data_IF_536617112046
#
_entry.id   IF_536617112046
#
_cell.length_a   1.000
_cell.length_b   1.000
_cell.length_c   1.000
_cell.angle_alpha   90.00
_cell.angle_beta   90.00
_cell.angle_gamma   90.00
#
_symmetry.space_group_name_H-M   'P 1'
#
loop_
_entity.id
_entity.type
_entity.pdbx_description
1 polymer ?
#
# COMPACT_ATOMS: atom_id res chain seq x y z
N UNK A 1 -63.18 -8.52 -5.42
CA UNK A 1 -62.51 -7.69 -5.31
C UNK A 1 -61.09 -7.79 -4.06
N UNK A 2 -60.09 -7.95 -4.34
CA UNK A 2 -58.90 -8.69 -3.83
C UNK A 2 -57.81 -7.86 -3.43
N UNK A 3 -57.63 -7.22 -2.55
CA UNK A 3 -56.71 -6.60 -2.09
C UNK A 3 -55.24 -7.14 -2.02
N UNK A 4 -54.55 -6.98 -3.01
CA UNK A 4 -53.02 -7.53 -3.33
C UNK A 4 -52.30 -6.42 -2.41
N UNK A 5 -51.33 -7.46 -1.48
CA UNK A 5 -50.43 -6.97 -0.37
C UNK A 5 -49.06 -6.99 -1.15
N UNK A 6 -48.50 -5.70 -1.32
CA UNK A 6 -47.58 -5.59 -1.95
C UNK A 6 -45.97 -5.52 -0.23
N UNK A 7 -45.50 -6.58 -0.73
CA UNK A 7 -44.30 -7.13 0.34
C UNK A 7 -43.22 -6.20 -0.07
N UNK A 8 -42.90 -5.12 0.73
CA UNK A 8 -41.33 -4.21 0.28
C UNK A 8 -40.94 -4.74 0.54
N UNK A 9 -39.39 -5.25 0.02
CA UNK A 9 -38.67 -6.04 0.56
C UNK A 9 -37.69 -5.27 1.45
N UNK A 10 -38.16 -5.61 2.90
CA UNK A 10 -36.95 -4.47 3.74
C UNK A 10 -35.78 -4.53 3.56
N UNK A 11 -34.95 -4.09 2.99
CA UNK A 11 -32.78 -4.34 2.51
C UNK A 11 -32.36 -4.46 4.20
N UNK A 12 -32.59 -5.15 5.12
CA UNK A 12 -31.31 -5.10 5.74
C UNK A 12 -30.18 -4.67 5.49
N UNK A 13 -30.10 -3.07 6.03
CA UNK A 13 -28.56 -2.62 5.53
C UNK A 13 -27.77 -2.76 7.40
N UNK A 14 -27.40 -4.43 7.19
CA UNK A 14 -26.45 -4.79 8.02
C UNK A 14 -25.37 -3.73 7.82
N UNK A 15 -25.03 -3.09 9.45
CA UNK A 15 -23.74 -1.96 9.66
C UNK A 15 -22.82 -3.25 9.44
N UNK A 16 -22.06 -2.26 8.55
CA UNK A 16 -20.97 -3.55 8.49
C UNK A 16 -19.57 -3.07 9.13
N UNK A 17 -19.20 -3.91 10.37
CA UNK A 17 -18.45 -3.72 10.98
C UNK A 17 -17.17 -2.86 10.94
N UNK A 18 -16.62 -2.26 11.74
CA UNK A 18 -15.15 -1.19 11.49
C UNK A 18 -14.39 -2.52 10.97
N UNK A 19 -13.48 -2.18 10.46
CA UNK A 19 -12.20 -3.04 9.64
C UNK A 19 -11.11 -2.15 9.88
N UNK A 20 -10.13 -2.89 10.99
CA UNK A 20 -8.95 -2.48 11.27
C UNK A 20 -7.80 -3.47 10.29
N UNK A 21 -6.97 -2.34 9.75
CA UNK A 21 -5.45 -2.60 8.84
C UNK A 21 -4.55 -2.09 9.32
N UNK A 22 -3.27 -2.82 9.13
CA UNK A 22 -2.07 -2.08 9.37
C UNK A 22 -1.43 -1.83 8.08
N UNK A 23 -0.74 -1.17 8.05
CA UNK A 23 0.42 -0.07 7.01
C UNK A 23 1.61 -0.34 7.56
N UNK A 24 2.46 -0.74 6.96
CA UNK A 24 4.17 -0.88 7.38
C UNK A 24 4.56 -0.71 6.44
N UNK A 25 5.61 0.30 6.38
CA UNK A 25 6.36 0.26 4.82
C UNK A 25 8.00 0.44 5.24
N UNK A 26 8.57 0.04 3.65
CA UNK A 26 10.66 0.32 3.79
C UNK A 26 10.84 -0.19 5.11
N UNK A 27 10.69 -1.71 5.39
CA UNK A 27 11.41 -2.76 5.91
C UNK A 27 13.09 -2.89 5.77
N UNK A 28 13.32 -2.55 4.86
CA UNK A 28 14.49 -2.57 3.47
C UNK A 28 15.77 -2.91 3.94
N UNK A 29 15.67 -4.36 4.50
CA UNK A 29 16.70 -5.44 5.08
C UNK A 29 18.28 -4.74 4.53
N UNK A 30 19.08 -4.21 5.14
CA UNK A 30 20.56 -4.03 4.96
C UNK A 30 20.58 -2.46 4.78
N UNK A 31 19.43 -1.83 5.24
CA UNK A 31 20.05 -0.40 4.74
C UNK A 31 20.34 0.91 5.94
N UNK A 32 20.44 0.28 7.50
CA UNK A 32 20.96 0.78 8.07
C UNK A 32 22.30 0.96 8.25
N UNK A 33 22.85 -0.95 7.93
CA UNK A 33 24.06 -0.49 7.92
C UNK A 33 25.21 -0.81 6.34
N UNK A 34 24.28 -0.68 5.17
CA UNK A 34 24.98 -0.58 3.68
C UNK A 34 24.95 -1.81 3.50
N UNK A 35 24.08 -2.65 4.16
CA UNK A 35 24.30 -4.04 3.40
C UNK A 35 25.22 -5.41 4.08
N UNK A 36 26.05 -4.57 5.40
CA UNK A 36 26.89 -5.47 6.08
C UNK A 36 26.28 -6.26 6.88
N UNK A 37 24.82 -6.03 7.47
CA UNK A 37 24.21 -6.88 8.19
C UNK A 37 22.48 -6.36 8.18
N UNK A 38 21.63 -6.71 8.86
CA UNK A 38 20.34 -6.02 8.79
C UNK A 38 19.57 -6.45 10.48
N UNK A 39 20.39 -6.40 11.24
CA UNK A 39 20.10 -6.59 12.64
C UNK A 39 18.98 -5.50 13.38
N UNK A 40 18.83 -4.47 12.96
CA UNK A 40 17.79 -3.27 13.42
C UNK A 40 16.60 -3.85 12.23
N UNK A 41 16.96 -4.12 11.70
CA UNK A 41 15.38 -4.08 9.94
C UNK A 41 14.81 -5.61 10.90
N UNK A 42 15.51 -6.42 11.34
CA UNK A 42 14.88 -7.43 11.91
C UNK A 42 14.57 -7.61 13.01
N UNK A 43 15.09 -6.46 13.52
CA UNK A 43 14.35 -6.65 15.42
C UNK A 43 13.05 -5.51 15.04
N UNK A 44 13.27 -4.64 14.15
CA UNK A 44 12.01 -3.39 13.99
C UNK A 44 10.80 -4.41 13.06
N UNK A 45 10.95 -5.31 12.08
CA UNK A 45 10.10 -5.50 11.49
C UNK A 45 9.17 -6.76 12.38
N UNK A 46 10.43 -7.65 13.04
CA UNK A 46 9.59 -8.57 14.21
C UNK A 46 8.99 -8.09 15.12
N UNK A 47 9.18 -6.97 15.55
CA UNK A 47 8.52 -6.48 16.36
C UNK A 47 7.16 -5.82 15.70
N UNK A 48 6.97 -5.04 14.65
CA UNK A 48 6.05 -5.17 13.73
C UNK A 48 5.12 -6.18 13.61
N UNK A 49 5.47 -7.48 13.50
CA UNK A 49 4.84 -8.70 13.39
C UNK A 49 4.25 -9.12 14.15
N UNK A 50 4.98 -9.08 15.64
CA UNK A 50 4.81 -9.34 17.03
C UNK A 50 3.50 -8.58 16.99
N UNK A 51 3.66 -6.75 17.28
CA UNK A 51 2.22 -6.35 16.93
C UNK A 51 0.76 -6.05 16.37
N UNK A 52 1.28 -6.87 15.06
CA UNK A 52 0.47 -7.05 14.40
C UNK A 52 -0.30 -8.62 15.04
N UNK A 53 0.15 -9.65 15.05
CA UNK A 53 -0.05 -10.82 16.41
C UNK A 53 -1.01 -10.61 17.34
N UNK A 54 -0.71 -8.91 18.46
CA UNK A 54 -1.49 -8.79 18.79
C UNK A 54 -2.43 -8.08 19.04
N UNK A 55 -2.68 -6.78 17.67
CA UNK A 55 -3.30 -5.96 17.53
C UNK A 55 -4.93 -6.91 16.55
N UNK A 56 -4.60 -8.23 16.03
CA UNK A 56 -5.36 -8.67 15.18
C UNK A 56 -6.12 -7.53 14.44
N UNK A 57 -5.73 -7.40 13.24
CA UNK A 57 -5.51 -6.28 12.36
C UNK A 57 -6.95 -7.47 11.40
N UNK A 58 -7.52 -7.14 9.99
CA UNK A 58 -7.96 -7.79 8.72
C UNK A 58 -7.34 -8.14 8.27
N UNK A 59 -5.72 -7.10 7.88
CA UNK A 59 -4.65 -8.08 7.16
C UNK A 59 -3.60 -6.73 7.32
N UNK A 60 -2.42 -6.87 6.69
CA UNK A 60 -1.52 -5.89 6.62
C UNK A 60 -1.09 -5.69 4.87
N UNK A 61 -0.51 -4.68 4.68
CA UNK A 61 -0.22 -4.29 3.51
C UNK A 61 1.40 -3.43 3.88
N UNK A 62 2.51 -3.62 3.14
CA UNK A 62 3.62 -3.68 3.11
C UNK A 62 4.14 -2.72 1.90
N UNK A 63 4.00 -1.54 1.84
CA UNK A 63 4.12 -0.56 0.72
C UNK A 63 5.41 -0.60 0.36
N UNK A 64 6.17 -1.81 -0.24
CA UNK A 64 7.62 -1.50 -0.69
C UNK A 64 8.76 -1.56 -0.05
N UNK A 65 10.03 -1.51 -0.67
CA UNK A 65 10.93 -1.52 -0.38
C UNK A 65 11.16 -2.67 0.57
N UNK A 66 11.04 -3.41 0.40
CA UNK A 66 11.06 -5.31 1.04
C UNK A 66 12.85 -5.64 1.57
N UNK A 67 13.35 -4.87 0.57
CA UNK A 67 14.84 -5.27 0.96
C UNK A 67 15.14 -4.12 0.39
N UNK A 68 16.90 -3.97 0.84
CA UNK A 68 17.69 -2.89 0.01
C UNK A 68 18.47 -3.36 -0.80
N UNK A 69 18.95 -4.73 -1.33
CA UNK A 69 19.19 -5.21 -2.45
C UNK A 69 18.39 -6.49 -3.34
N UNK A 70 17.51 -6.04 -4.37
CA UNK A 70 17.11 -6.76 -5.13
C UNK A 70 17.52 -8.36 -5.24
N UNK A 71 18.42 -8.33 -5.43
CA UNK A 71 19.33 -9.80 -5.68
C UNK A 71 20.11 -10.51 -4.41
N UNK A 72 20.00 -9.96 -2.99
CA UNK A 72 20.23 -10.00 -1.95
C UNK A 72 19.47 -11.12 -1.39
N UNK A 73 19.95 -12.63 -1.51
CA UNK A 73 19.36 -13.65 -1.21
C UNK A 73 19.27 -14.00 0.74
N UNK A 74 19.98 -13.17 1.34
CA UNK A 74 19.71 -13.12 2.83
C UNK A 74 18.56 -12.09 3.16
N UNK A 75 18.74 -10.95 3.04
CA UNK A 75 17.42 -10.06 2.91
C UNK A 75 16.49 -10.11 2.40
N UNK A 76 16.08 -11.00 1.72
CA UNK A 76 15.12 -11.52 0.95
C UNK A 76 14.43 -12.88 2.01
N UNK A 77 15.53 -13.61 1.75
CA UNK A 77 15.15 -15.06 3.33
C UNK A 77 14.56 -14.33 4.44
N UNK A 78 15.57 -13.71 5.22
CA UNK A 78 15.26 -12.71 6.08
C UNK A 78 13.50 -12.04 6.33
N UNK A 79 13.66 -11.20 5.46
CA UNK A 79 11.82 -10.80 4.90
C UNK A 79 10.80 -12.16 5.48
N UNK A 80 10.79 -13.39 4.57
CA UNK A 80 10.16 -14.53 4.52
C UNK A 80 10.01 -15.13 5.96
N UNK A 81 10.99 -15.50 6.38
CA UNK A 81 11.57 -15.48 7.72
C UNK A 81 10.73 -14.69 9.13
N UNK A 82 10.89 -12.85 8.76
CA UNK A 82 9.63 -12.62 9.56
C UNK A 82 8.55 -12.63 9.14
N UNK A 83 8.10 -12.91 8.30
CA UNK A 83 6.46 -12.53 7.72
C UNK A 83 5.79 -14.10 8.03
N UNK A 84 6.27 -15.06 7.95
CA UNK A 84 5.68 -16.46 8.03
C UNK A 84 5.93 -16.49 9.81
N UNK A 85 5.51 -15.49 10.62
CA UNK A 85 5.91 -15.42 12.03
C UNK A 85 4.36 -14.72 12.23
N UNK A 86 3.78 -14.44 11.05
CA UNK A 86 2.74 -13.80 11.50
C UNK A 86 1.58 -15.00 11.58
N UNK A 87 0.43 -14.60 12.39
CA UNK A 87 -0.69 -15.20 12.80
C UNK A 87 -1.60 -15.64 11.00
N UNK A 88 -1.69 -17.06 10.91
CA UNK A 88 -2.13 -17.33 9.47
C UNK A 88 -3.75 -16.59 8.96
N UNK A 89 -4.36 -16.52 10.29
CA UNK A 89 -5.47 -15.49 10.07
C UNK A 89 -5.28 -14.30 9.68
N UNK A 90 -4.44 -13.41 9.60
CA UNK A 90 -3.86 -12.15 9.39
C UNK A 90 -3.12 -12.39 7.94
N UNK A 91 -4.02 -11.62 7.00
CA UNK A 91 -3.29 -11.28 5.64
C UNK A 91 -2.78 -10.66 5.30
N UNK A 92 -1.27 -10.82 4.89
CA UNK A 92 -0.19 -10.16 4.66
C UNK A 92 0.03 -9.81 2.87
N UNK A 93 -0.31 -8.41 2.69
CA UNK A 93 0.06 -8.25 1.02
C UNK A 93 0.97 -7.14 1.08
N UNK A 94 1.96 -7.42 0.31
CA UNK A 94 3.17 -6.84 -0.49
C UNK A 94 3.48 -6.39 -1.72
N UNK A 95 3.89 -5.36 -2.22
CA UNK A 95 4.68 -4.40 -3.02
C UNK A 95 5.59 -4.19 -3.42
N UNK A 96 6.21 -3.86 -4.33
CA UNK A 96 7.79 -3.58 -4.91
C UNK A 96 7.46 -2.20 -4.47
N UNK A 97 8.84 -1.59 -3.78
CA UNK A 97 9.45 -0.66 -3.67
C UNK A 97 10.14 -0.25 -4.97
N UNK A 98 11.19 1.02 -4.82
CA UNK A 98 12.24 1.15 -5.93
C UNK A 98 13.65 0.35 -5.68
N UNK A 99 13.86 -0.03 -4.34
CA UNK A 99 14.97 -1.01 -4.25
C UNK A 99 14.47 -2.82 -4.66
N UNK A 100 13.38 -2.99 -4.25
CA UNK A 100 13.03 -4.38 -5.11
C UNK A 100 12.97 -4.41 -6.54
N UNK A 101 13.12 -3.38 -7.38
CA UNK A 101 12.46 -3.39 -9.45
C UNK A 101 13.44 -2.58 -9.28
N UNK A 102 13.91 -1.74 -8.77
CA UNK A 102 14.93 -1.04 -9.88
C UNK A 102 13.76 0.72 -9.56
N UNK A 103 14.97 1.81 -10.04
CA UNK A 103 14.12 3.49 -10.31
C UNK A 103 13.27 2.91 -11.66
N UNK A 104 14.26 2.56 -12.63
CA UNK A 104 14.15 2.03 -13.92
C UNK A 104 13.55 0.54 -14.15
N UNK A 105 12.47 0.24 -13.94
CA UNK A 105 12.74 -1.41 -14.13
C UNK A 105 12.37 -1.84 -15.31
N UNK A 106 13.17 -3.24 -15.42
CA UNK A 106 13.48 -4.07 -16.23
C UNK A 106 12.51 -5.30 -16.58
N UNK A 107 12.40 -5.61 -17.38
CA UNK A 107 11.62 -7.32 -17.64
C UNK A 107 12.02 -8.27 -16.50
N UNK A 108 13.18 -8.09 -17.05
CA UNK A 108 13.90 -9.49 -15.64
C UNK A 108 13.89 -8.76 -13.54
N UNK A 109 13.28 -7.15 -13.70
CA UNK A 109 13.26 -6.85 -12.68
C UNK A 109 12.30 -7.17 -12.05
N UNK A 110 11.20 -7.00 -12.79
CA UNK A 110 9.81 -7.15 -12.63
C UNK A 110 9.51 -8.91 -12.48
N UNK A 111 9.93 -9.70 -13.37
CA UNK A 111 10.06 -11.22 -13.40
C UNK A 111 10.61 -11.76 -12.46
N UNK A 112 11.80 -10.68 -11.57
CA UNK A 112 12.75 -11.66 -10.62
C UNK A 112 11.85 -11.49 -8.85
N UNK A 113 11.04 -10.33 -8.96
CA UNK A 113 10.13 -9.68 -8.27
C UNK A 113 8.96 -10.28 -8.22
N UNK A 114 8.28 -10.86 -8.94
CA UNK A 114 6.64 -11.59 -9.01
C UNK A 114 7.75 -13.02 -8.42
N UNK A 115 8.62 -13.87 -9.04
CA UNK A 115 8.95 -15.11 -8.75
C UNK A 115 9.23 -15.16 -7.09
N UNK A 116 9.56 -13.73 -6.50
CA UNK A 116 10.10 -14.11 -5.17
C UNK A 116 9.13 -13.48 -4.20
N UNK A 117 8.06 -12.51 -4.56
CA UNK A 117 7.26 -11.77 -3.76
C UNK A 117 5.96 -12.64 -4.18
N UNK A 118 5.59 -12.34 -5.57
CA UNK A 118 4.21 -12.61 -6.13
C UNK A 118 4.06 -11.87 -6.89
N UNK A 119 2.64 -10.98 -7.53
CA UNK A 119 2.49 -9.98 -8.33
C UNK A 119 2.49 -8.58 -8.01
N UNK A 120 3.31 -8.18 -8.84
CA UNK A 120 3.45 -6.78 -8.31
C UNK A 120 2.65 -5.67 -8.69
N UNK A 121 1.23 -5.86 -9.20
CA UNK A 121 0.29 -5.12 -8.82
C UNK A 121 -1.40 -6.23 -9.10
N UNK A 122 -2.07 -5.50 -8.23
CA UNK A 122 -3.40 -6.60 -8.01
C UNK A 122 -4.47 -6.03 -7.15
N UNK A 123 -5.51 -6.78 -7.00
CA UNK A 123 -6.53 -6.20 -6.36
C UNK A 123 -6.83 -7.49 -5.26
N UNK A 124 -7.03 -7.14 -4.55
CA UNK A 124 -7.91 -7.58 -3.10
C UNK A 124 -9.44 -6.90 -2.55
N UNK A 125 -9.54 -8.09 -1.67
CA UNK A 125 -11.14 -7.68 -0.88
C UNK A 125 -11.02 -8.15 0.76
N UNK A 126 -11.32 -6.91 1.52
CA UNK A 126 -11.68 -7.67 2.57
C UNK A 126 -12.87 -6.58 3.32
N UNK A 127 -13.86 -7.15 3.49
CA UNK A 127 -14.96 -6.83 4.09
C UNK A 127 -15.91 -5.60 2.93
N UNK A 128 -15.86 -4.54 3.65
CA UNK A 128 -16.35 -3.27 2.77
C UNK A 128 -15.15 -2.56 1.89
N UNK A 129 -13.95 -3.07 2.34
CA UNK A 129 -12.61 -2.70 1.23
C UNK A 129 -11.90 -3.12 0.18
N UNK A 130 -11.91 -2.51 -1.18
CA UNK A 130 -11.50 -2.88 -2.62
C UNK A 130 -10.02 -2.25 -2.16
N UNK A 131 -9.17 -2.86 -1.86
CA UNK A 131 -7.64 -2.64 -1.58
C UNK A 131 -6.96 -2.72 -3.32
N UNK A 132 -6.29 -1.34 -3.91
CA UNK A 132 -5.15 -1.63 -5.20
C UNK A 132 -4.03 -1.70 -4.99
N UNK A 133 -3.44 -2.87 -5.75
CA UNK A 133 -2.14 -2.40 -4.99
C UNK A 133 -1.51 -1.95 -6.74
N UNK A 134 -0.78 -0.94 -6.95
CA UNK A 134 0.09 -1.30 -7.57
C UNK A 134 1.67 -0.58 -7.70
N UNK A 135 2.69 -0.87 -8.88
CA UNK A 135 3.69 -1.13 -8.92
C UNK A 135 3.93 0.55 -9.13
N UNK A 136 4.05 1.26 -8.60
CA UNK A 136 4.75 2.77 -8.46
C UNK A 136 6.08 3.24 -9.14
N UNK A 137 6.53 2.31 -9.78
CA UNK A 137 7.64 2.33 -10.20
C UNK A 137 7.44 2.05 -11.96
N UNK A 138 6.50 1.24 -12.18
CA UNK A 138 5.85 1.56 -13.73
C UNK A 138 5.25 3.20 -13.74
N UNK A 139 5.21 3.89 -12.41
CA UNK A 139 4.38 5.22 -13.29
C UNK A 139 5.28 6.23 -12.82
N UNK A 140 6.24 5.96 -11.72
CA UNK A 140 7.90 6.46 -12.41
C UNK A 140 8.25 7.08 -13.34
N UNK A 141 9.04 5.96 -13.46
CA UNK A 141 10.41 5.55 -14.98
C UNK A 141 10.22 4.29 -15.38
N UNK A 142 8.80 4.35 -16.53
CA UNK A 142 8.90 2.75 -17.33
C UNK A 142 9.07 2.59 -18.98
N UNK A 143 10.30 3.37 -19.08
CA UNK A 143 10.41 3.93 -20.38
C UNK A 143 11.67 2.61 -20.81
N UNK A 144 12.19 1.52 -19.94
CA UNK A 144 12.29 0.29 -20.20
C UNK A 144 11.59 -0.76 -20.02
N UNK A 145 9.92 -0.33 -19.91
CA UNK A 145 8.79 -1.48 -19.95
C UNK A 145 7.22 -0.69 -19.99
N UNK A 146 7.67 0.31 -21.07
CA UNK A 146 6.05 1.13 -21.57
C UNK A 146 4.80 -0.07 -21.53
N UNK A 147 4.88 -1.08 -21.94
CA UNK A 147 4.20 -1.40 -22.22
C UNK A 147 3.56 -2.66 -21.21
N UNK A 148 4.38 -2.22 -20.35
CA UNK A 148 4.03 -3.24 -18.95
C UNK A 148 3.32 -2.17 -17.80
N UNK A 149 3.98 -0.86 -17.54
CA UNK A 149 2.92 0.40 -17.42
C UNK A 149 1.34 0.40 -18.17
N UNK A 150 1.43 0.42 -19.31
CA UNK A 150 0.22 0.01 -20.06
C UNK A 150 -0.57 -0.72 -19.70
N UNK A 151 -0.10 -1.87 -19.36
CA UNK A 151 -1.21 -3.04 -19.27
C UNK A 151 -1.67 -2.88 -17.69
N UNK A 152 -1.01 -2.35 -16.80
CA UNK A 152 -0.87 -1.74 -15.38
C UNK A 152 -2.21 -0.98 -15.31
N UNK A 153 -2.12 0.24 -16.00
CA UNK A 153 -2.73 1.78 -16.08
C UNK A 153 -4.06 0.58 -16.47
N UNK A 154 -4.51 -0.09 -17.83
CA UNK A 154 -5.93 -0.26 -18.42
C UNK A 154 -6.23 -1.78 -17.59
N UNK A 155 -5.11 -2.26 -16.66
CA UNK A 155 -6.01 -3.45 -15.51
C UNK A 155 -6.91 -2.44 -14.49
N UNK A 156 -6.09 -1.51 -13.99
CA UNK A 156 -6.39 -0.46 -13.10
C UNK A 156 -7.55 0.43 -13.45
N UNK A 157 -7.75 1.24 -14.40
CA UNK A 157 -9.50 1.01 -14.83
C UNK A 157 -10.38 -0.20 -14.98
N UNK A 158 -10.20 -0.91 -15.51
CA UNK A 158 -11.36 -1.93 -15.36
C UNK A 158 -11.52 -2.49 -13.83
N UNK A 159 -10.58 -2.81 -12.73
CA UNK A 159 -10.97 -2.76 -11.79
C UNK A 159 -11.61 -2.04 -10.88
N UNK A 160 -11.18 -0.80 -11.17
CA UNK A 160 -11.89 0.24 -10.16
C UNK A 160 -13.72 0.52 -11.16
N UNK A 161 -13.64 0.54 -12.69
CA UNK A 161 -15.17 0.32 -13.20
C UNK A 161 -16.01 -1.00 -12.08
N UNK A 162 -15.24 -2.12 -12.04
CA UNK A 162 -16.05 -3.09 -11.46
C UNK A 162 -16.50 -2.78 -9.87
N UNK A 163 -15.23 -2.36 -9.33
CA UNK A 163 -15.39 -1.94 -7.83
C UNK A 163 -16.62 -1.03 -7.93
N UNK A 164 -16.72 -0.25 -8.62
CA UNK A 164 -17.97 1.04 -8.38
C UNK A 164 -19.05 0.07 -8.73
N UNK A 165 -19.05 -0.30 -9.70
CA UNK A 165 -20.35 -1.03 -10.06
C UNK A 165 -20.45 -1.69 -8.98
N UNK A 166 -19.98 -3.29 -8.43
CA UNK A 166 -20.29 -3.46 -7.31
C UNK A 166 -20.93 -3.15 -6.33
N UNK A 167 -20.88 -1.55 -6.07
CA UNK A 167 -20.73 -1.07 -5.07
C UNK A 167 -20.24 -0.92 -3.83
N UNK A 168 -18.53 -1.14 -3.54
CA UNK A 168 -17.38 -1.25 -2.51
C UNK A 168 -17.91 0.59 -2.08
N UNK A 169 -17.67 -0.13 -0.40
CA UNK A 169 -17.64 1.57 -0.01
C UNK A 169 -16.65 2.56 -0.01
N UNK A 170 -14.86 1.46 -0.15
CA UNK A 170 -13.96 1.75 0.34
C UNK A 170 -13.29 1.39 -0.96
N UNK A 171 -12.86 2.40 -1.61
CA UNK A 171 -11.50 1.95 -2.34
C UNK A 171 -10.53 2.52 -2.61
N UNK A 172 -9.35 1.50 -1.84
CA UNK A 172 -8.25 2.56 -1.23
C UNK A 172 -7.09 1.84 -2.20
N UNK A 173 -6.24 2.70 -2.34
CA UNK A 173 -4.65 2.56 -3.62
C UNK A 173 -3.89 2.36 -2.50
N UNK A 174 -2.67 1.30 -2.73
CA UNK A 174 -1.65 1.14 -2.07
C UNK A 174 -0.61 0.90 -3.10
N UNK A 175 1.03 1.83 -2.76
CA UNK A 175 1.24 2.28 -3.93
C UNK A 175 2.93 2.35 -3.23
N UNK A 176 4.16 2.37 -3.35
CA UNK A 176 5.25 2.72 -2.52
C UNK A 176 5.88 4.14 -3.03
N UNK A 177 5.38 4.71 -3.95
CA UNK A 177 6.35 6.23 -4.29
C UNK A 177 5.11 6.43 -4.31
N UNK A 178 4.94 7.89 -3.65
CA UNK A 178 3.92 9.05 -3.55
C UNK A 178 3.64 9.94 -5.05
N UNK A 179 2.49 9.79 -5.08
CA UNK A 179 2.02 10.69 -6.28
C UNK A 179 2.34 12.22 -6.10
N UNK A 180 2.22 12.96 -4.75
CA UNK A 180 2.78 13.82 -4.22
C UNK A 180 2.98 13.62 -2.59
N UNK A 181 3.64 14.97 -2.16
CA UNK A 181 3.78 14.90 -0.32
C UNK A 181 2.62 15.72 -0.20
N UNK A 182 2.42 16.77 -0.46
CA UNK A 182 1.53 17.67 -0.26
C UNK A 182 1.18 18.65 -0.59
N UNK A 183 1.20 18.84 -2.07
CA UNK A 183 0.67 19.61 -2.99
C UNK A 183 0.16 18.74 -4.70
N UNK A 184 -0.49 18.49 -5.08
CA UNK A 184 -0.76 17.60 -6.21
C UNK A 184 -0.10 18.14 -7.06
N UNK A 185 0.46 19.73 -7.23
CA UNK A 185 0.79 20.54 -8.28
C UNK A 185 2.59 20.78 -8.42
N UNK A 186 2.83 20.38 -6.57
CA UNK A 186 4.23 20.07 -6.65
C UNK A 186 5.44 20.14 -7.44
N UNK A 187 6.56 20.23 -7.63
CA UNK A 187 7.29 19.99 -8.56
C UNK A 187 7.60 18.91 -8.77
N UNK A 188 8.10 18.34 -9.69
CA UNK A 188 8.89 17.01 -9.84
C UNK A 188 10.02 16.59 -8.92
N UNK A 189 9.99 15.43 -8.26
CA UNK A 189 10.97 15.11 -7.37
C UNK A 189 11.53 14.26 -7.37
N UNK A 190 12.28 13.29 -6.50
CA UNK A 190 12.89 12.12 -6.34
C UNK A 190 11.76 11.12 -5.32
N UNK A 191 11.08 11.90 -4.72
CA UNK A 191 10.16 11.34 -3.52
C UNK A 191 8.71 11.74 -4.07
N UNK A 192 8.17 11.86 -5.47
CA UNK A 192 7.05 11.91 -6.08
C UNK A 192 6.64 11.15 -7.67
N UNK A 193 5.40 11.24 -7.86
CA UNK A 193 5.53 10.47 -9.44
C UNK A 193 5.67 11.96 -10.24
N UNK A 194 5.91 11.60 -11.28
CA UNK A 194 6.07 12.94 -12.72
C UNK A 194 4.74 13.54 -12.54
N UNK A 195 4.35 14.95 -12.21
CA UNK A 195 3.06 15.41 -12.85
C UNK A 195 2.64 15.17 -13.66
N UNK A 196 2.51 15.18 -14.95
CA UNK A 196 1.88 14.42 -16.21
C UNK A 196 1.34 12.96 -15.59
N UNK A 197 2.24 12.20 -15.31
CA UNK A 197 1.41 10.85 -14.95
C UNK A 197 0.92 11.11 -13.68
N UNK A 198 0.71 11.91 -12.87
CA UNK A 198 0.01 12.03 -11.74
C UNK A 198 -0.90 12.39 -11.95
N UNK A 199 -1.22 13.69 -12.88
CA UNK A 199 -2.79 13.91 -13.18
C UNK A 199 -3.56 13.09 -13.51
N UNK A 200 -3.05 12.31 -14.32
CA UNK A 200 -3.86 11.59 -15.09
C UNK A 200 -4.33 10.43 -14.22
N UNK A 201 -3.49 9.78 -13.12
CA UNK A 201 -3.80 8.87 -12.28
C UNK A 201 -4.91 9.37 -10.98
N UNK A 202 -4.88 10.52 -10.59
CA UNK A 202 -5.45 12.09 -9.85
C UNK A 202 -6.57 11.65 -10.07
N UNK A 203 -7.04 12.01 -11.66
CA UNK A 203 -8.18 12.07 -12.81
C UNK A 203 -8.89 11.08 -12.46
N UNK A 204 -8.02 9.60 -12.67
CA UNK A 204 -8.78 8.41 -12.88
C UNK A 204 -9.12 8.27 -11.62
N UNK A 205 -8.85 8.50 -10.25
CA UNK A 205 -9.50 8.45 -8.82
C UNK A 205 -10.26 9.05 -8.74
N UNK A 206 -10.39 10.02 -8.88
CA UNK A 206 -11.76 11.17 -8.26
C UNK A 206 -12.70 10.42 -9.72
N UNK A 207 -12.86 9.88 -10.96
CA UNK A 207 -13.63 10.13 -11.65
C UNK A 207 -14.16 8.22 -11.09
N UNK A 208 -13.68 7.44 -10.15
CA UNK A 208 -13.68 6.11 -9.57
C UNK A 208 -14.63 5.84 -8.46
N UNK A 209 -14.13 7.42 -7.75
CA UNK A 209 -14.46 7.64 -6.38
C UNK A 209 -13.40 7.06 -5.01
N UNK A 210 -12.26 6.96 -5.70
CA UNK A 210 -10.76 6.30 -4.71
C UNK A 210 -10.69 7.89 -3.84
N UNK A 211 -10.35 7.89 -2.56
CA UNK A 211 -10.06 8.51 -1.36
C UNK A 211 -9.29 8.44 -0.42
N UNK A 212 -8.28 7.43 -0.65
CA UNK A 212 -7.03 6.99 0.04
C UNK A 212 -6.08 6.63 -1.17
N UNK A 213 -5.02 7.19 -0.77
CA UNK A 213 -3.57 6.23 -1.69
C UNK A 213 -2.99 6.22 -0.32
N UNK A 214 -1.94 4.78 0.32
CA UNK A 214 -1.30 4.62 1.13
C UNK A 214 -0.22 4.71 0.46
N UNK A 215 1.01 5.05 0.75
CA UNK A 215 2.27 5.04 0.33
C UNK A 215 3.93 4.87 1.19
N UNK A 216 4.68 4.72 0.45
CA UNK A 216 5.56 4.49 1.80
C UNK A 216 7.25 5.46 0.95
N UNK A 217 8.30 4.84 0.85
CA UNK A 217 9.42 5.94 0.02
C UNK A 217 9.76 7.29 0.65
N UNK A 218 9.30 7.70 1.06
CA UNK A 218 10.03 9.10 2.06
C UNK A 218 10.66 8.87 3.18
N UNK A 219 10.18 7.65 3.51
CA UNK A 219 10.92 7.37 5.13
C UNK A 219 10.77 8.50 6.13
N UNK A 220 9.33 8.94 6.01
CA UNK A 220 9.03 9.87 7.22
C UNK A 220 7.57 10.13 6.94
N UNK A 221 6.82 10.31 7.59
CA UNK A 221 5.36 10.64 7.57
C UNK A 221 4.79 11.75 6.71
N UNK A 222 3.76 12.04 5.95
CA UNK A 222 3.82 13.00 4.96
C UNK A 222 1.89 13.12 4.64
N UNK A 223 1.28 13.82 4.81
CA UNK A 223 0.35 13.90 4.28
C UNK A 223 -0.33 15.32 3.37
N UNK A 224 -1.15 14.76 2.60
CA UNK A 224 -1.19 15.72 1.29
C UNK A 224 -2.76 15.54 0.87
N UNK A 225 -3.61 16.73 -0.05
CA UNK A 225 -4.86 16.45 -0.23
C UNK A 225 -5.37 17.22 -1.35
N UNK A 226 -5.79 16.30 -2.24
CA UNK A 226 -6.41 16.92 -3.73
C UNK A 226 -8.18 16.25 -3.67
N UNK A 227 -8.75 17.70 -3.49
CA UNK A 227 -10.00 17.44 -3.14
C UNK A 227 -10.37 16.68 -2.27
N UNK A 228 -10.99 15.73 -2.04
CA UNK A 228 -11.61 14.54 -1.20
C UNK A 228 -11.01 13.43 -1.38
N UNK A 229 -9.39 13.40 -1.81
CA UNK A 229 -8.85 12.15 -2.14
C UNK A 229 -7.54 12.79 -1.06
N UNK A 230 -7.12 11.96 -0.27
CA UNK A 230 -6.09 11.73 0.70
C UNK A 230 -4.53 10.83 0.71
N UNK A 231 -3.49 11.72 0.25
CA UNK A 231 -2.55 10.84 0.22
C UNK A 231 -1.76 10.82 1.36
N UNK A 232 -1.06 9.29 1.97
CA UNK A 232 -0.75 9.39 2.98
C UNK A 232 0.59 8.52 2.37
N UNK A 233 1.63 9.16 3.06
CA UNK A 233 2.74 8.62 3.09
C UNK A 233 3.17 8.20 4.74
N UNK A 234 3.38 7.27 4.33
CA UNK A 234 4.16 6.57 6.10
C UNK A 234 5.24 6.26 6.36
N UNK A 235 5.87 6.90 7.29
CA UNK A 235 7.02 6.50 7.69
C UNK A 235 7.42 4.91 8.05
N UNK A 236 8.78 4.35 7.92
CA UNK A 236 9.25 3.35 7.33
C UNK A 236 9.04 2.33 8.80
N UNK A 237 8.98 1.03 8.58
CA UNK A 237 9.48 -0.15 9.70
C UNK A 237 10.75 -0.03 9.93
N UNK A 238 11.85 -0.08 8.94
CA UNK A 238 13.20 -0.07 9.09
C UNK A 238 13.81 1.08 9.44
N UNK A 239 15.15 1.82 8.38
CA UNK A 239 15.42 3.01 8.97
C UNK A 239 14.77 4.34 8.56
N UNK A 240 14.62 4.70 9.85
CA UNK A 240 13.87 6.34 9.52
C UNK A 240 14.94 7.35 9.18
N UNK A 241 14.74 8.88 7.97
CA UNK A 241 15.41 9.62 7.50
C UNK A 241 15.17 11.08 8.48
N UNK A 242 16.20 11.71 8.38
CA UNK A 242 15.95 13.27 9.06
C UNK A 242 15.06 13.07 9.82
N UNK A 243 15.70 12.52 11.37
CA UNK A 243 15.19 12.51 12.98
C UNK A 243 13.96 12.00 12.78
N UNK A 244 13.43 11.21 11.98
CA UNK A 244 11.48 10.70 11.96
C UNK A 244 12.28 9.31 12.93
N UNK A 245 11.37 9.03 13.17
CA UNK A 245 10.96 7.68 14.47
C UNK A 245 10.75 6.30 13.19
N UNK A 246 10.90 4.92 13.35
CA UNK A 246 10.20 4.02 12.92
C UNK A 246 9.20 3.47 13.85
N UNK A 247 7.79 3.13 12.55
CA UNK A 247 6.56 2.45 13.35
C UNK A 247 6.21 1.93 12.59
N UNK A 248 4.15 1.78 12.72
CA UNK A 248 3.54 1.38 11.46
C UNK A 248 2.38 2.20 11.52
N UNK A 249 1.55 2.41 10.47
CA UNK A 249 0.42 3.56 10.33
C UNK A 249 -1.28 2.18 11.36
N UNK A 250 -1.55 2.66 11.92
CA UNK A 250 -3.26 1.73 12.05
C UNK A 250 -4.04 2.23 11.55
N UNK A 251 -5.23 1.90 10.81
CA UNK A 251 -6.33 2.50 9.73
C UNK A 251 -7.47 1.36 9.97
N UNK A 252 -8.47 2.12 9.87
CA UNK A 252 -10.10 2.08 10.77
C UNK A 252 -10.79 2.80 9.44
N UNK A 253 -11.29 1.73 8.88
CA UNK A 253 -12.18 1.83 7.62
C UNK A 253 -13.95 1.55 8.38
N UNK A 254 -14.80 2.47 8.45
CA UNK A 254 -15.94 2.24 8.93
C UNK A 254 -17.40 3.14 8.53
N UNK A 255 -18.33 2.71 7.92
CA UNK A 255 -19.21 3.58 7.13
C UNK A 255 -19.23 4.64 6.68
N UNK A 256 -18.45 4.78 5.25
CA UNK A 256 -17.80 5.54 4.33
C UNK A 256 -16.67 6.42 5.00
N UNK A 257 -15.90 6.27 5.63
CA UNK A 257 -15.00 6.54 6.83
C UNK A 257 -13.73 6.24 7.05
N UNK A 258 -12.63 6.61 6.53
CA UNK A 258 -11.18 6.03 6.90
C UNK A 258 -10.47 6.45 7.89
N UNK A 259 -9.95 6.50 8.86
CA UNK A 259 -9.43 7.05 9.65
C UNK A 259 -7.91 6.46 10.10
N UNK A 260 -6.96 7.19 10.70
CA UNK A 260 -5.70 6.38 10.42
C UNK A 260 -4.67 7.29 11.28
N UNK A 261 -3.65 6.48 11.77
CA UNK A 261 -3.18 6.92 12.86
C UNK A 261 -1.78 6.44 12.90
N UNK A 262 -0.20 7.07 12.33
CA UNK A 262 1.07 6.52 12.80
C UNK A 262 1.67 6.33 13.99
N UNK A 263 2.02 5.53 14.48
CA UNK A 263 2.77 5.12 15.66
C UNK A 263 3.88 4.59 15.84
N UNK A 264 4.48 5.49 16.34
CA UNK A 264 6.49 5.26 16.75
C UNK A 264 6.01 4.02 17.49
N UNK A 265 7.25 2.75 17.03
CA UNK A 265 7.39 2.06 18.21
C UNK A 265 7.26 2.17 19.36
N UNK A 266 7.52 2.66 20.34
CA UNK A 266 7.51 3.21 21.27
C UNK A 266 5.98 3.58 22.32
N UNK A 267 5.25 3.65 21.06
CA UNK A 267 4.13 4.50 21.95
C UNK A 267 3.04 3.33 20.70
N UNK A 268 2.94 2.72 20.42
CA UNK A 268 1.75 1.62 19.75
C UNK A 268 0.63 0.95 20.64
N UNK A 269 -0.74 0.98 20.95
CA UNK A 269 -1.76 0.89 21.16
C UNK A 269 -2.02 -0.67 21.91
#
# INVERSE_FOLDING_TARGET
MTLGRFLIPLAFAGSLAAQTFLQMSDPQFGMYSKDHDFDHETANFEFAVATANRLKPAFIVVTGDLVNQAGNASQIAEYHRIAAKLDPAIKLYSLPGNHDVGNEPTRESLARYRERFGPDYYTFRAGAIAGFVLNSNLEKGAEGVPDEAAKMESWLKTELEKAKRDGVSHLIVFQHISFFLKDPNEPDEYFNIPLATRQRYLKLFHQYGVKQVFCGHYHRNSEGRDGDLDMITTGPVGMPLEGAKSGLRVVTAKEGTVTHKFYEFGELP
#
